data_IF_726540895938
#
_entry.id   IF_726540895938
#
_cell.length_a   1.000
_cell.length_b   1.000
_cell.length_c   1.000
_cell.angle_alpha   90.00
_cell.angle_beta   90.00
_cell.angle_gamma   90.00
#
_symmetry.space_group_name_H-M   'P 1'
#
loop_
_entity.id
_entity.type
_entity.pdbx_description
1 polymer ?
#
# COMPACT_ATOMS: atom_id res chain seq x y z
N UNK A 1 36.42 -3.55 -32.76
CA UNK A 1 34.87 -4.19 -32.41
C UNK A 1 34.72 -3.92 -30.92
N UNK A 2 34.22 -2.96 -30.31
CA UNK A 2 34.01 -3.14 -28.57
C UNK A 2 32.60 -3.54 -28.46
N UNK A 3 32.65 -4.64 -27.95
CA UNK A 3 31.36 -5.40 -27.35
C UNK A 3 31.19 -5.14 -26.24
N UNK A 4 30.53 -3.98 -25.84
CA UNK A 4 30.32 -3.89 -24.18
C UNK A 4 28.82 -4.46 -23.79
N UNK A 5 28.86 -5.49 -22.97
CA UNK A 5 27.55 -5.62 -22.72
C UNK A 5 26.80 -4.72 -22.47
N UNK A 6 25.66 -4.67 -23.35
CA UNK A 6 24.37 -3.74 -22.67
C UNK A 6 23.74 -4.72 -21.78
N UNK A 7 23.65 -4.26 -20.53
CA UNK A 7 23.01 -4.99 -19.59
C UNK A 7 21.64 -4.32 -19.50
N UNK A 8 20.74 -4.85 -20.49
CA UNK A 8 19.00 -4.88 -20.19
C UNK A 8 18.43 -4.93 -18.62
N UNK A 9 18.64 -3.66 -18.27
CA UNK A 9 17.65 -3.77 -17.05
C UNK A 9 16.34 -3.57 -17.49
N UNK A 10 15.61 -4.99 -17.06
CA UNK A 10 14.12 -4.78 -16.69
C UNK A 10 13.77 -4.40 -15.42
N UNK A 11 13.59 -3.15 -15.59
CA UNK A 11 12.88 -2.73 -14.34
C UNK A 11 11.43 -3.21 -14.51
N UNK A 12 11.25 -4.11 -13.70
CA UNK A 12 9.86 -4.59 -13.26
C UNK A 12 9.41 -3.80 -12.07
N UNK A 13 8.56 -2.92 -13.13
CA UNK A 13 7.55 -2.00 -12.61
C UNK A 13 6.84 -2.81 -11.24
N UNK A 14 6.86 -1.97 -9.65
CA UNK A 14 6.42 -2.76 -8.80
C UNK A 14 4.58 -3.10 -9.48
N UNK A 15 4.35 -4.36 -9.29
CA UNK A 15 3.11 -4.27 -9.48
C UNK A 15 2.12 -3.86 -8.39
N UNK A 16 1.64 -2.77 -8.05
CA UNK A 16 1.35 -2.27 -6.70
C UNK A 16 0.61 -3.55 -6.00
N UNK A 17 0.82 -3.32 -5.06
CA UNK A 17 -0.25 -4.40 -4.33
C UNK A 17 -1.24 -4.01 -4.31
N UNK A 18 -1.59 -5.26 -3.70
CA UNK A 18 -3.50 -5.14 -4.22
C UNK A 18 -3.92 -4.66 -3.06
N UNK A 19 -5.57 -3.74 -3.64
CA UNK A 19 -5.76 -3.20 -2.05
C UNK A 19 -6.25 -4.35 -1.15
N UNK A 20 -6.42 -4.19 0.10
CA UNK A 20 -7.40 -4.59 0.76
C UNK A 20 -8.83 -5.03 1.17
N UNK A 21 -9.53 -5.79 0.16
CA UNK A 21 -10.95 -5.68 0.17
C UNK A 21 -11.97 -4.89 1.23
N UNK A 22 -11.75 -5.40 1.97
CA UNK A 22 -12.40 -5.25 3.35
C UNK A 22 -11.18 -5.18 4.83
N UNK A 23 -11.81 -4.39 5.25
CA UNK A 23 -11.25 -3.87 6.79
C UNK A 23 -12.19 -3.57 7.93
N UNK A 24 -12.18 -4.06 9.03
CA UNK A 24 -12.78 -3.74 10.51
C UNK A 24 -12.13 -3.34 11.47
N UNK A 25 -11.79 -2.02 11.66
CA UNK A 25 -11.16 -1.32 12.57
C UNK A 25 -11.89 -0.72 14.33
N UNK A 26 -11.91 -1.46 15.31
CA UNK A 26 -12.45 -1.11 16.59
C UNK A 26 -11.53 -0.27 17.43
N UNK A 27 -11.88 1.02 17.67
CA UNK A 27 -11.47 1.84 18.41
C UNK A 27 -11.78 1.94 20.02
N UNK A 28 -11.11 1.65 20.93
CA UNK A 28 -11.17 1.32 22.41
C UNK A 28 -12.33 2.43 22.74
N UNK A 29 -12.47 3.15 21.74
CA UNK A 29 -13.86 3.81 22.10
C UNK A 29 -15.16 3.69 22.07
N UNK A 30 -15.48 2.21 21.43
CA UNK A 30 -16.53 1.56 20.84
C UNK A 30 -17.02 2.16 19.73
N UNK A 31 -16.39 3.05 18.90
CA UNK A 31 -16.64 3.36 17.67
C UNK A 31 -15.94 2.08 16.61
N UNK A 32 -16.55 1.94 15.78
CA UNK A 32 -16.35 0.52 14.42
C UNK A 32 -16.44 1.68 13.51
N UNK A 33 -15.32 1.32 12.69
CA UNK A 33 -14.90 1.53 10.87
C UNK A 33 -15.05 0.66 10.14
N UNK A 34 -15.47 0.90 8.83
CA UNK A 34 -15.56 -0.15 7.84
C UNK A 34 -15.24 0.56 6.43
N UNK A 35 -13.86 0.07 6.01
CA UNK A 35 -13.40 0.20 5.09
C UNK A 35 -12.65 -0.53 4.08
N UNK A 36 -13.17 -0.21 2.70
CA UNK A 36 -12.96 -1.31 1.50
C UNK A 36 -12.48 -0.38 0.99
N UNK A 37 -11.56 -2.18 0.03
CA UNK A 37 -10.61 -1.78 -1.40
C UNK A 37 -9.98 -0.45 -0.86
N UNK A 38 -9.09 -1.02 0.30
CA UNK A 38 -7.71 0.49 0.92
C UNK A 38 -6.70 -0.09 0.48
N UNK A 39 -5.57 0.60 0.43
CA UNK A 39 -4.12 0.59 0.34
C UNK A 39 -3.44 0.11 1.90
N UNK A 40 -2.14 -0.18 2.14
CA UNK A 40 -1.39 -0.23 2.69
C UNK A 40 -1.32 1.38 3.36
N UNK A 41 -1.00 1.94 2.27
CA UNK A 41 -0.26 3.29 2.49
C UNK A 41 -1.53 4.10 2.88
N UNK A 42 -2.82 4.16 2.16
CA UNK A 42 -4.05 4.96 2.66
C UNK A 42 -4.62 4.62 4.10
N UNK A 43 -4.37 3.21 4.29
CA UNK A 43 -5.04 3.05 5.80
C UNK A 43 -3.63 3.39 6.69
N UNK A 44 -2.10 3.66 6.50
CA UNK A 44 -1.35 3.77 7.56
C UNK A 44 -1.87 5.81 7.52
N UNK A 45 -1.85 6.55 6.77
CA UNK A 45 -1.92 7.61 6.34
C UNK A 45 -3.73 7.98 7.31
N UNK A 46 -4.32 7.05 7.22
CA UNK A 46 -6.14 7.29 7.75
C UNK A 46 -5.66 7.47 8.97
N UNK A 47 -5.06 6.08 9.98
CA UNK A 47 -4.68 5.96 11.34
C UNK A 47 -3.33 7.41 11.64
N UNK A 48 -2.36 7.21 11.01
CA UNK A 48 -2.04 8.38 11.98
C UNK A 48 -2.74 9.81 11.85
N UNK A 49 -3.91 10.16 11.02
CA UNK A 49 -4.71 11.29 10.92
C UNK A 49 -5.75 11.05 12.28
N UNK A 50 -5.76 10.09 12.88
CA UNK A 50 -6.58 9.43 13.61
C UNK A 50 -5.82 9.50 15.20
N UNK A 51 -4.89 9.29 15.28
CA UNK A 51 -3.58 9.57 16.69
C UNK A 51 -3.73 10.84 16.83
N UNK A 52 -2.93 11.95 15.66
CA UNK A 52 -3.36 13.33 16.12
C UNK A 52 -1.62 13.15 16.49
#
# INVERSE_FOLDING_TARGET
>A
PCNSPTVKLEVKQPEGEPPIKWIKLQLVSGATLFLRNTTVLDLSLLLNKMIG
#
